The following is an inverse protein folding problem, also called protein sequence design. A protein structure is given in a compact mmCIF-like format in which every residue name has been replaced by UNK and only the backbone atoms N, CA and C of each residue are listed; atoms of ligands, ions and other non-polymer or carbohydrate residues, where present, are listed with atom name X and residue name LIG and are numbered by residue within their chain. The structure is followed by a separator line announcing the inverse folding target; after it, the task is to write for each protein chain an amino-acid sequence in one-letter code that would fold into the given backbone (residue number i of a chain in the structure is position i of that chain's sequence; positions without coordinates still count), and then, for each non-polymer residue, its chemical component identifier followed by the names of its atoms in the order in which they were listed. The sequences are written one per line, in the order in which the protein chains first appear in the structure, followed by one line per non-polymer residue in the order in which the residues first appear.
data_IF_745459844896
#
_entry.id   IF_745459844896
#
_cell.length_a   1.000
_cell.length_b   1.000
_cell.length_c   1.000
_cell.angle_alpha   90.00
_cell.angle_beta   90.00
_cell.angle_gamma   90.00
#
_symmetry.space_group_name_H-M   'P 1'
#
loop_
_entity.id
_entity.type
_entity.pdbx_description
1 polymer ?
#
# COMPACT_ATOMS: atom_id res chain seq x y z
N UNK A 1 26.05 -31.80 -15.14
CA UNK A 1 25.47 -32.84 -15.07
C UNK A 1 25.34 -33.91 -16.10
N UNK A 2 25.95 -35.24 -15.72
CA UNK A 2 26.00 -36.52 -16.57
C UNK A 2 25.54 -37.57 -16.27
N UNK A 3 24.89 -38.27 -17.03
CA UNK A 3 24.11 -39.52 -16.70
C UNK A 3 25.26 -40.63 -16.55
N UNK A 4 25.58 -41.63 -15.56
CA UNK A 4 26.98 -42.28 -16.00
C UNK A 4 26.49 -43.75 -15.75
N UNK A 5 24.96 -44.17 -15.68
CA UNK A 5 24.44 -45.28 -15.68
C UNK A 5 23.29 -45.82 -14.49
N UNK A 6 23.25 -46.83 -14.32
CA UNK A 6 21.97 -47.31 -13.25
C UNK A 6 22.64 -48.83 -12.25
N UNK A 7 21.96 -48.75 -11.45
CA UNK A 7 22.09 -49.68 -10.32
C UNK A 7 20.61 -50.08 -10.04
N UNK A 8 19.90 -51.69 -9.87
CA UNK A 8 19.39 -52.22 -8.86
C UNK A 8 19.68 -52.70 -7.51
N UNK A 9 18.19 -51.92 -7.40
CA UNK A 9 18.30 -52.16 -5.99
C UNK A 9 18.09 -50.64 -5.08
N UNK A 10 17.72 -49.82 -4.39
CA UNK A 10 17.96 -49.21 -3.12
C UNK A 10 18.43 -48.86 -2.51
N UNK A 11 19.20 -50.10 -2.03
CA UNK A 11 20.32 -50.05 -0.63
C UNK A 11 21.66 -50.16 -1.33
N UNK A 12 21.64 -50.88 -2.45
CA UNK A 12 22.83 -51.05 -3.89
C UNK A 12 22.95 -49.25 -4.11
N UNK A 13 21.75 -48.82 -4.68
CA UNK A 13 21.98 -47.56 -4.75
C UNK A 13 22.65 -46.41 -3.98
N UNK A 14 21.86 -46.88 -2.98
CA UNK A 14 22.47 -46.00 -1.85
C UNK A 14 23.98 -46.21 -1.30
N UNK A 15 24.40 -47.34 -1.25
CA UNK A 15 25.45 -47.70 -1.15
C UNK A 15 27.03 -46.88 -1.78
N UNK A 16 26.51 -46.82 -3.32
CA UNK A 16 27.60 -46.64 -4.26
C UNK A 16 27.16 -45.10 -4.15
N UNK A 17 26.44 -44.29 -4.06
CA UNK A 17 25.92 -43.10 -3.90
C UNK A 17 26.87 -42.42 -2.51
N UNK A 18 26.58 -43.14 -1.55
CA UNK A 18 27.50 -42.84 -0.44
C UNK A 18 28.74 -43.24 -0.53
N UNK A 19 29.78 -44.05 -1.21
CA UNK A 19 30.82 -43.90 -1.68
C UNK A 19 31.43 -42.74 -2.26
N UNK A 20 30.48 -42.39 -3.30
CA UNK A 20 30.98 -41.62 -4.15
C UNK A 20 31.11 -40.11 -3.92
N UNK A 21 30.26 -40.19 -2.44
CA UNK A 21 30.55 -39.06 -1.83
C UNK A 21 31.72 -38.72 -0.87
N UNK A 22 31.85 -39.92 -0.29
CA UNK A 22 33.18 -40.14 0.53
C UNK A 22 34.25 -40.35 -0.71
N UNK A 23 34.04 -40.35 -1.58
CA UNK A 23 35.05 -40.08 -2.68
C UNK A 23 35.52 -38.34 -3.47
N UNK A 24 34.57 -37.50 -2.37
CA UNK A 24 34.79 -35.96 -3.14
C UNK A 24 33.51 -36.23 -4.24
N UNK A 25 33.28 -36.68 -4.91
CA UNK A 25 32.53 -36.74 -5.86
C UNK A 25 31.00 -36.23 -5.75
N UNK A 26 30.87 -35.29 -6.59
CA UNK A 26 29.23 -34.62 -6.16
C UNK A 26 28.11 -35.33 -7.24
N UNK A 27 27.27 -35.61 -6.81
CA UNK A 27 26.92 -37.01 -7.43
C UNK A 27 25.02 -36.99 -6.89
N UNK A 28 24.40 -37.20 -7.81
CA UNK A 28 22.37 -37.62 -7.18
C UNK A 28 22.07 -38.77 -8.03
N UNK A 29 21.19 -39.59 -7.34
CA UNK A 29 20.64 -40.75 -7.97
C UNK A 29 19.06 -40.76 -7.94
N UNK A 30 18.46 -40.85 -9.03
CA UNK A 30 17.04 -41.02 -8.82
C UNK A 30 16.27 -42.47 -9.56
N UNK A 31 14.85 -42.76 -9.02
CA UNK A 31 14.47 -44.12 -9.76
C UNK A 31 14.22 -43.88 -11.04
N UNK A 32 14.34 -45.02 -11.72
CA UNK A 32 14.14 -44.60 -12.91
C UNK A 32 12.13 -45.29 -13.47
N UNK A 33 11.49 -44.32 -14.14
CA UNK A 33 10.03 -44.28 -14.02
C UNK A 33 10.06 -46.18 -14.62
N UNK A 34 10.47 -46.48 -15.54
CA UNK A 34 10.17 -47.24 -16.59
C UNK A 34 10.42 -49.03 -15.95
N UNK A 35 11.38 -48.78 -15.35
CA UNK A 35 11.75 -49.90 -14.73
C UNK A 35 11.95 -50.23 -12.63
N UNK A 36 10.79 -50.97 -12.26
CA UNK A 36 10.95 -51.12 -10.96
C UNK A 36 12.38 -51.56 -10.34
N UNK A 37 12.52 -50.93 -9.28
CA UNK A 37 14.14 -51.43 -8.86
C UNK A 37 15.04 -50.60 -9.16
N UNK A 38 15.25 -50.30 -10.23
CA UNK A 38 16.17 -49.28 -10.97
C UNK A 38 16.43 -48.07 -10.54
N UNK A 39 17.68 -47.44 -10.59
CA UNK A 39 18.23 -46.22 -10.27
C UNK A 39 19.12 -45.65 -10.98
N UNK A 40 19.07 -44.54 -11.28
CA UNK A 40 20.19 -44.02 -12.35
C UNK A 40 20.70 -42.84 -11.27
N UNK A 41 21.80 -42.44 -11.88
CA UNK A 41 23.29 -41.71 -11.03
C UNK A 41 23.46 -40.74 -12.52
N UNK A 42 23.79 -39.54 -11.62
CA UNK A 42 23.86 -38.10 -12.21
C UNK A 42 25.03 -37.94 -11.65
N UNK A 43 26.44 -37.46 -12.80
CA UNK A 43 27.60 -36.53 -11.82
C UNK A 43 27.53 -35.20 -12.14
N UNK A 44 27.64 -34.11 -11.54
CA UNK A 44 27.52 -33.11 -11.40
C UNK A 44 28.72 -32.10 -12.61
N UNK A 45 29.93 -32.50 -12.51
CA UNK A 45 31.20 -32.04 -13.05
C UNK A 45 31.73 -32.91 -13.52
N UNK A 46 32.25 -32.70 -14.61
CA UNK A 46 32.68 -33.29 -16.11
C UNK A 46 33.96 -33.80 -16.09
N UNK A 47 34.51 -33.54 -15.34
CA UNK A 47 36.09 -33.44 -14.83
C UNK A 47 35.89 -34.90 -13.66
N UNK A 48 34.96 -35.34 -13.45
CA UNK A 48 34.80 -36.35 -12.39
C UNK A 48 34.12 -37.77 -12.94
N UNK A 49 34.11 -37.34 -14.28
CA UNK A 49 33.02 -38.50 -14.94
C UNK A 49 33.88 -40.07 -15.19
N UNK A 50 34.87 -39.84 -15.78
CA UNK A 50 35.66 -40.93 -15.97
C UNK A 50 36.07 -41.39 -14.65
N UNK A 51 36.30 -40.77 -13.22
CA UNK A 51 36.35 -41.82 -12.10
C UNK A 51 35.30 -42.53 -11.55
N UNK A 52 33.96 -41.51 -11.42
CA UNK A 52 33.14 -41.92 -11.28
C UNK A 52 32.17 -43.29 -12.22
N UNK A 53 32.57 -43.07 -13.70
CA UNK A 53 32.24 -44.42 -14.81
C UNK A 53 33.27 -45.33 -14.16
N UNK A 54 34.62 -45.34 -13.88
CA UNK A 54 35.64 -46.26 -13.38
C UNK A 54 34.84 -47.26 -12.12
N UNK A 55 34.80 -46.14 -11.31
CA UNK A 55 34.30 -46.67 -9.90
C UNK A 55 32.62 -47.46 -10.05
N UNK A 56 31.89 -46.75 -11.08
CA UNK A 56 30.75 -47.74 -11.39
C UNK A 56 30.90 -49.16 -12.01
N UNK A 57 31.94 -49.46 -12.55
CA UNK A 57 32.31 -50.61 -13.68
C UNK A 57 32.77 -51.53 -12.10
N UNK A 58 34.40 -50.74 -11.16
CA UNK A 58 34.41 -51.90 -10.11
C UNK A 58 33.05 -52.09 -9.43
N UNK A 59 32.49 -51.15 -8.88
CA UNK A 59 30.94 -51.48 -7.89
C UNK A 59 30.45 -52.68 -8.63
N UNK A 60 29.88 -52.53 -9.63
CA UNK A 60 29.43 -53.77 -10.46
C UNK A 60 30.01 -55.07 -10.62
N UNK A 61 31.45 -55.11 -10.87
CA UNK A 61 32.36 -56.32 -10.81
C UNK A 61 32.12 -57.43 -9.30
N UNK A 62 32.34 -55.98 -8.63
CA UNK A 62 32.04 -56.68 -6.74
C UNK A 62 31.68 -55.57 -6.14
N UNK A 63 30.07 -55.50 -5.60
CA UNK A 63 29.48 -54.67 -5.31
C UNK A 63 29.49 -54.71 -3.56
N UNK A 64 30.21 -56.03 -2.67
CA UNK A 64 30.66 -56.46 -1.27
C UNK A 64 32.19 -56.14 -1.28
N UNK A 65 32.45 -55.88 -2.19
CA UNK A 65 34.24 -55.04 -1.38
C UNK A 65 34.47 -54.36 -0.29
N UNK A 66 34.57 -54.43 0.58
CA UNK A 66 35.07 -53.32 1.54
C UNK A 66 35.51 -51.74 1.01
N UNK A 67 35.92 -51.58 0.05
CA UNK A 67 36.16 -50.12 -0.20
C UNK A 67 34.71 -49.45 -0.64
N UNK A 68 33.63 -50.51 -0.53
CA UNK A 68 32.22 -50.09 -0.59
C UNK A 68 31.66 -49.69 0.25
N UNK A 69 32.09 -50.20 1.41
CA UNK A 69 31.17 -49.95 2.55
C UNK A 69 30.93 -48.31 3.30
N UNK A 70 29.70 -48.28 2.96
CA UNK A 70 28.84 -46.78 3.28
C UNK A 70 28.39 -46.45 4.74
N UNK A 71 28.25 -46.25 5.13
CA UNK A 71 27.01 -45.41 6.07
C UNK A 71 25.96 -46.45 6.44
N UNK A 72 25.12 -46.68 7.00
CA UNK A 72 23.89 -47.38 7.04
C UNK A 72 22.73 -46.70 6.20
N UNK A 73 21.81 -46.88 5.68
CA UNK A 73 20.88 -46.63 4.67
C UNK A 73 19.86 -45.65 6.11
N UNK A 74 19.64 -44.62 5.44
CA UNK A 74 18.58 -43.44 6.29
C UNK A 74 17.12 -44.48 6.42
N UNK A 75 16.94 -45.32 6.13
CA UNK A 75 15.88 -46.24 6.00
C UNK A 75 15.95 -47.62 7.33
N UNK A 76 17.43 -47.83 7.38
CA UNK A 76 17.57 -48.97 8.04
C UNK A 76 18.19 -48.10 9.48
N UNK A 77 18.03 -47.07 9.61
CA UNK A 77 18.23 -46.29 10.82
C UNK A 77 17.00 -46.02 11.68
N UNK A 78 16.35 -45.56 10.73
CA UNK A 78 14.95 -44.32 11.03
C UNK A 78 13.79 -46.24 11.08
N UNK A 79 13.86 -46.51 12.00
CA UNK A 79 13.02 -47.44 12.53
C UNK A 79 11.70 -47.12 12.35
N UNK A 80 10.69 -47.81 11.15
CA UNK A 80 9.51 -47.76 11.37
C UNK A 80 8.22 -46.72 12.18
N UNK A 81 8.11 -45.48 11.92
CA UNK A 81 7.10 -44.77 12.82
C UNK A 81 7.30 -43.67 13.63
N UNK A 82 7.57 -42.74 13.24
CA UNK A 82 7.59 -41.50 13.02
C UNK A 82 6.49 -40.93 11.62
N UNK A 83 5.14 -41.38 12.00
CA UNK A 83 4.14 -41.16 10.88
C UNK A 83 4.20 -40.51 10.23
N UNK A 84 4.30 -40.38 9.12
CA UNK A 84 3.82 -39.05 8.28
C UNK A 84 2.76 -37.87 8.39
N UNK A 85 1.87 -38.89 9.42
CA UNK A 85 0.96 -37.97 10.11
C UNK A 85 1.38 -36.47 11.14
N UNK A 86 2.43 -37.86 11.84
CA UNK A 86 2.56 -36.66 12.97
C UNK A 86 3.87 -35.29 12.51
N UNK A 87 4.28 -35.52 11.43
CA UNK A 87 5.04 -34.14 10.31
C UNK A 87 3.98 -33.34 10.00
N UNK A 88 2.89 -34.49 9.24
CA UNK A 88 1.78 -33.51 8.30
C UNK A 88 1.08 -32.86 9.11
N UNK A 89 0.53 -33.30 10.97
CA UNK A 89 0.20 -32.57 11.76
C UNK A 89 0.97 -31.60 12.47
N UNK A 90 2.28 -31.51 12.57
CA UNK A 90 3.15 -30.58 12.93
C UNK A 90 3.22 -29.40 11.81
N UNK A 91 3.34 -30.03 10.65
CA UNK A 91 3.42 -28.96 9.25
C UNK A 91 1.93 -28.18 9.40
N UNK A 92 0.89 -28.68 9.52
CA UNK A 92 -0.59 -28.04 9.34
C UNK A 92 -0.50 -27.20 10.98
N UNK A 93 -0.15 -27.80 11.91
CA UNK A 93 -0.31 -26.64 13.14
C UNK A 93 0.62 -25.62 13.01
N UNK A 94 1.67 -25.69 12.40
CA UNK A 94 2.80 -24.52 12.05
C UNK A 94 2.36 -23.40 11.27
N UNK A 95 1.75 -24.06 9.68
CA UNK A 95 0.67 -24.07 9.06
C UNK A 95 -0.65 -22.95 9.77
N UNK A 96 -1.37 -23.32 10.48
CA UNK A 96 -2.78 -23.26 11.16
C UNK A 96 -1.64 -21.91 12.31
N UNK A 97 -0.89 -22.06 12.82
CA UNK A 97 -0.43 -20.76 14.19
C UNK A 97 0.07 -19.78 13.25
N UNK A 98 0.20 -19.75 12.04
CA UNK A 98 0.68 -18.90 11.40
C UNK A 98 -0.26 -18.02 10.57
N UNK A 99 -1.61 -18.88 10.43
CA UNK A 99 -2.78 -17.96 9.96
C UNK A 99 -3.57 -17.62 10.83
N UNK A 100 -3.24 -17.78 12.42
CA UNK A 100 -4.20 -17.03 13.03
C UNK A 100 -3.78 -15.83 13.54
N UNK A 101 -3.17 -14.69 12.71
CA UNK A 101 -2.98 -13.73 12.95
C UNK A 101 -4.21 -12.86 12.00
N UNK A 102 -5.45 -12.87 12.88
CA UNK A 102 -6.69 -11.98 11.94
C UNK A 102 -6.03 -10.96 11.15
N UNK A 103 -7.11 -10.90 10.15
CA UNK A 103 -6.41 -9.83 9.20
C UNK A 103 -6.41 -8.44 9.71
N UNK A 104 -5.32 -8.17 10.20
CA UNK A 104 -5.43 -6.30 10.46
C UNK A 104 -5.73 -5.75 9.03
N UNK A 105 -6.89 -5.16 8.26
CA UNK A 105 -7.34 -4.84 7.38
C UNK A 105 -5.70 -3.57 6.88
N UNK A 106 -4.91 -3.46 5.96
CA UNK A 106 -3.83 -3.02 5.56
C UNK A 106 -4.39 -1.01 5.69
N UNK A 107 -3.74 -0.32 6.17
CA UNK A 107 -3.93 1.09 6.66
C UNK A 107 -3.88 1.85 5.05
N UNK A 108 -3.31 1.42 3.88
CA UNK A 108 -3.89 1.76 2.97
C UNK A 108 -5.10 1.16 2.27
N UNK A 109 -5.87 -0.05 2.62
CA UNK A 109 -7.17 -0.21 2.25
C UNK A 109 -8.34 0.99 3.26
N UNK A 110 -7.85 0.93 4.69
CA UNK A 110 -8.54 1.85 5.48
C UNK A 110 -8.69 3.39 4.83
N UNK A 111 -7.51 3.60 5.04
CA UNK A 111 -7.20 5.24 4.34
C UNK A 111 -8.23 5.37 2.86
N UNK A 112 -8.20 4.65 1.46
CA UNK A 112 -9.39 4.16 0.68
C UNK A 112 -10.52 4.27 1.06
N UNK A 113 -11.23 3.44 1.82
CA UNK A 113 -12.14 3.41 2.14
C UNK A 113 -12.66 4.33 2.99
N UNK A 114 -12.36 5.04 3.65
CA UNK A 114 -12.23 6.68 4.63
C UNK A 114 -12.75 7.71 3.38
N UNK A 115 -11.49 7.28 2.73
CA UNK A 115 -11.60 8.64 1.84
C UNK A 115 -13.11 8.83 0.72
N UNK A 116 -13.35 7.06 0.21
CA UNK A 116 -14.51 6.68 -0.32
C UNK A 116 -15.55 7.26 0.38
N UNK A 117 -15.65 6.73 1.56
CA UNK A 117 -16.76 7.46 2.38
C UNK A 117 -17.17 8.77 2.81
N UNK A 118 -16.13 9.45 2.96
CA UNK A 118 -16.39 10.74 3.18
C UNK A 118 -16.40 11.75 1.60
N UNK A 119 -16.04 10.79 0.53
CA UNK A 119 -16.56 11.84 -0.36
C UNK A 119 -18.27 11.58 -1.25
N UNK A 120 -18.69 9.89 -0.88
CA UNK A 120 -20.18 9.87 -1.48
C UNK A 120 -20.97 10.72 -0.07
N UNK A 121 -20.36 10.75 1.33
CA UNK A 121 -21.07 11.93 2.31
C UNK A 121 -20.89 13.29 1.93
N UNK A 122 -20.15 13.39 1.69
CA UNK A 122 -20.14 15.14 0.68
C UNK A 122 -20.66 15.37 -0.60
N UNK A 123 -21.16 14.28 -1.13
CA UNK A 123 -21.65 14.05 -2.51
C UNK A 123 -23.17 14.19 -2.25
N UNK A 124 -23.76 13.49 -0.64
CA UNK A 124 -24.93 13.72 -0.50
C UNK A 124 -25.12 15.02 0.14
N UNK A 125 -24.01 15.31 0.91
CA UNK A 125 -24.83 16.87 1.20
C UNK A 125 -24.37 17.69 -0.21
N UNK A 126 -24.07 17.81 -0.99
CA UNK A 126 -24.31 18.56 -2.19
C UNK A 126 -25.17 18.19 -3.07
N UNK A 127 -25.92 17.11 -2.59
CA UNK A 127 -27.47 17.00 -3.18
C UNK A 127 -28.36 17.86 -3.06
N UNK A 128 -28.12 17.90 -1.69
CA UNK A 128 -28.95 18.36 -0.58
C UNK A 128 -28.75 19.76 -1.01
N UNK A 129 -27.37 20.59 -1.08
CA UNK A 129 -27.65 21.84 -1.17
C UNK A 129 -28.19 22.19 -2.90
N UNK A 130 -27.51 22.06 -3.84
CA UNK A 130 -28.22 21.85 -4.76
C UNK A 130 -30.16 21.50 -4.98
N UNK A 131 -30.48 20.95 -3.91
CA UNK A 131 -32.04 20.58 -3.93
C UNK A 131 -32.56 22.14 -3.65
N UNK A 132 -32.07 22.06 -2.43
CA UNK A 132 -32.53 23.45 -1.82
C UNK A 132 -32.19 24.87 -2.40
N UNK A 133 -31.33 24.88 -3.86
CA UNK A 133 -31.27 25.71 -4.40
C UNK A 133 -30.03 26.18 -3.95
N UNK A 134 -29.46 25.85 -3.06
CA UNK A 134 -27.97 27.22 -2.10
C UNK A 134 -26.48 26.90 -2.86
N UNK A 135 -26.64 28.83 -2.72
CA UNK A 135 -25.36 28.92 -3.94
C UNK A 135 -24.11 28.37 -2.64
N UNK A 136 -24.15 27.79 -1.42
CA UNK A 136 -23.08 27.49 -1.14
C UNK A 136 -22.45 26.22 -1.99
N UNK A 137 -23.19 26.06 -2.78
CA UNK A 137 -22.86 24.67 -3.29
C UNK A 137 -21.78 24.77 -4.71
N UNK A 138 -21.73 26.26 -4.90
CA UNK A 138 -20.65 26.45 -5.98
C UNK A 138 -19.08 26.51 -5.35
N UNK A 139 -18.63 26.56 -4.06
CA UNK A 139 -18.10 26.73 -3.32
C UNK A 139 -17.79 25.64 -2.67
N UNK A 140 -18.07 24.79 -2.79
CA UNK A 140 -18.27 23.50 -1.81
C UNK A 140 -18.32 23.29 -0.53
N UNK A 141 -19.05 24.54 -0.11
CA UNK A 141 -19.29 25.12 1.46
C UNK A 141 -20.37 24.08 2.20
N UNK A 142 -19.94 22.12 1.67
CA UNK A 142 -21.11 21.54 2.99
C UNK A 142 -20.72 21.51 4.32
N UNK A 143 -21.45 20.93 5.17
CA UNK A 143 -20.82 21.20 6.88
C UNK A 143 -19.29 20.14 6.70
N UNK A 144 -19.67 19.40 5.96
CA UNK A 144 -18.22 18.17 6.02
C UNK A 144 -16.71 18.60 5.34
N UNK A 145 -16.90 19.44 3.95
CA UNK A 145 -16.00 20.21 4.12
C UNK A 145 -15.44 21.54 4.92
N UNK A 146 -16.80 22.49 5.30
CA UNK A 146 -16.06 23.37 6.47
C UNK A 146 -15.57 22.60 8.26
N UNK A 147 -16.25 21.42 8.03
CA UNK A 147 -15.49 20.91 9.45
C UNK A 147 -13.90 20.35 9.35
N UNK A 148 -13.80 20.04 7.93
CA UNK A 148 -12.70 19.21 7.60
C UNK A 148 -11.30 19.15 6.78
N UNK A 149 -11.68 20.65 6.34
CA UNK A 149 -10.93 21.96 5.49
C UNK A 149 -9.59 22.58 6.78
N UNK A 150 -8.69 22.78 6.09
CA UNK A 150 -7.22 23.33 7.31
C UNK A 150 -7.90 24.46 8.32
N UNK A 151 -7.94 25.59 7.44
CA UNK A 151 -8.48 26.65 7.92
C UNK A 151 -9.46 27.51 7.64
N UNK A 152 -10.84 26.67 7.68
CA UNK A 152 -11.93 27.75 7.64
C UNK A 152 -12.23 28.91 8.00
N UNK A 153 -11.92 30.13 7.01
CA UNK A 153 -12.56 31.28 7.78
C UNK A 153 -13.52 31.38 7.97
N UNK A 154 -14.18 32.70 8.84
CA UNK A 154 -15.70 33.21 8.93
C UNK A 154 -16.37 32.92 7.81
N UNK A 155 -15.67 34.14 7.04
CA UNK A 155 -16.40 33.96 5.70
C UNK A 155 -17.10 32.53 5.33
N UNK A 156 -17.08 31.84 5.27
CA UNK A 156 -17.59 30.63 4.75
C UNK A 156 -19.13 30.22 5.77
N UNK A 157 -18.94 30.86 7.23
CA UNK A 157 -20.42 30.06 7.55
C UNK A 157 -21.28 31.57 7.27
N UNK A 158 -21.06 32.67 6.95
CA UNK A 158 -21.97 33.40 6.50
C UNK A 158 -21.91 33.58 4.71
N UNK A 159 -20.86 33.10 3.95
CA UNK A 159 -21.96 32.61 2.97
C UNK A 159 -22.94 31.41 3.52
N UNK A 160 -22.67 30.66 3.74
CA UNK A 160 -23.64 29.50 4.16
C UNK A 160 -25.41 30.25 4.07
N UNK A 161 -25.00 30.97 5.37
CA UNK A 161 -25.95 31.93 5.78
C UNK A 161 -26.97 32.65 4.77
N UNK A 162 -25.60 33.65 4.25
CA UNK A 162 -26.29 34.22 3.27
C UNK A 162 -27.48 33.55 1.89
N UNK A 163 -26.31 32.21 1.16
CA UNK A 163 -26.85 31.78 0.52
C UNK A 163 -28.42 30.81 1.23
N UNK A 164 -28.47 30.72 2.19
CA UNK A 164 -29.81 30.66 2.69
C UNK A 164 -30.92 31.12 2.58
N UNK A 165 -30.56 32.26 2.81
CA UNK A 165 -31.48 33.58 2.80
C UNK A 165 -31.84 33.95 1.23
N UNK A 166 -31.11 34.03 0.25
CA UNK A 166 -30.89 34.07 -0.97
C UNK A 166 -30.64 33.04 -1.81
N UNK A 167 -31.45 31.94 -2.16
CA UNK A 167 -31.37 31.03 -2.85
C UNK A 167 -31.09 30.78 -4.62
N UNK A 168 -30.32 30.61 -5.01
CA UNK A 168 -29.81 30.80 -6.34
C UNK A 168 -29.69 29.21 -7.18
N UNK A 169 -30.18 29.33 -8.25
CA UNK A 169 -29.90 28.23 -9.49
C UNK A 169 -28.34 28.20 -10.27
N UNK A 170 -28.17 29.57 -10.51
CA UNK A 170 -26.86 29.80 -11.29
C UNK A 170 -26.24 31.16 -10.84
N UNK A 171 -24.83 30.95 -10.34
CA UNK A 171 -24.10 32.07 -10.31
C UNK A 171 -24.32 33.37 -10.78
N UNK A 172 -24.70 33.44 -11.91
CA UNK A 172 -25.11 35.22 -12.56
C UNK A 172 -26.13 35.62 -12.17
N UNK A 173 -27.16 34.17 -11.12
CA UNK A 173 -28.58 35.09 -10.24
C UNK A 173 -28.14 36.13 -9.06
N UNK A 174 -26.32 36.29 -8.49
CA UNK A 174 -25.81 36.97 -7.63
C UNK A 174 -26.20 38.35 -8.41
N UNK A 175 -26.10 39.09 -9.65
CA UNK A 175 -25.68 39.83 -10.05
C UNK A 175 -27.54 40.74 -10.51
N UNK A 176 -28.58 39.71 -10.14
CA UNK A 176 -30.06 40.18 -10.41
C UNK A 176 -30.41 40.25 -8.47
N UNK A 177 -29.70 39.66 -7.95
CA UNK A 177 -30.51 39.76 -6.29
C UNK A 177 -30.78 41.20 -6.28
N UNK A 178 -31.87 41.52 -5.20
CA UNK A 178 -32.11 42.93 -4.66
C UNK A 178 -30.41 43.87 -4.20
N UNK A 179 -30.78 45.21 -4.09
CA UNK A 179 -29.50 45.78 -4.11
C UNK A 179 -28.68 45.79 -2.40
N UNK A 180 -29.96 45.27 -1.74
CA UNK A 180 -29.56 45.40 -0.32
C UNK A 180 -28.63 43.83 -0.09
N UNK A 181 -29.24 43.35 -0.61
CA UNK A 181 -28.46 41.48 -0.78
C UNK A 181 -27.06 41.66 -1.18
N UNK A 182 -26.85 42.20 -2.73
CA UNK A 182 -25.89 42.72 -3.08
C UNK A 182 -24.63 43.23 -2.02
N UNK A 183 -25.40 44.35 -1.50
CA UNK A 183 -24.49 44.71 -0.42
C UNK A 183 -24.10 44.07 0.71
N UNK A 184 -25.04 43.16 0.87
CA UNK A 184 -25.18 42.07 2.53
C UNK A 184 -23.48 41.15 1.48
N UNK A 185 -23.83 40.66 0.53
CA UNK A 185 -22.74 39.78 -0.16
C UNK A 185 -21.61 40.49 -0.53
N UNK A 186 -20.97 41.68 -1.10
CA UNK A 186 -19.72 42.69 -1.19
C UNK A 186 -19.42 42.99 0.33
N UNK A 187 -20.27 42.79 1.52
CA UNK A 187 -19.30 43.09 2.85
C UNK A 187 -19.11 41.54 3.04
N UNK A 188 -19.65 40.89 3.44
CA UNK A 188 -18.99 39.45 3.17
C UNK A 188 -17.36 38.86 2.46
N UNK A 189 -17.82 39.00 0.83
CA UNK A 189 -16.51 39.80 0.16
C UNK A 189 -15.26 40.31 0.48
N UNK A 190 -15.63 41.49 1.48
CA UNK A 190 -14.83 42.15 1.59
C UNK A 190 -14.18 41.96 3.07
N UNK A 191 -14.69 41.13 3.30
CA UNK A 191 -13.65 40.45 5.07
C UNK A 191 -12.07 39.87 4.36
N UNK A 192 -11.45 39.71 5.66
CA UNK A 192 -10.04 39.51 5.23
C UNK A 192 -10.29 38.03 5.18
N UNK A 193 -9.41 37.54 4.27
CA UNK A 193 -8.70 36.10 4.49
C UNK A 193 -7.95 35.83 3.64
N UNK A 194 -7.18 34.78 4.12
CA UNK A 194 -5.86 34.69 4.10
C UNK A 194 -6.08 34.04 2.34
N UNK A 195 -5.73 34.48 1.15
CA UNK A 195 -5.45 33.52 -0.13
C UNK A 195 -3.99 33.14 -0.54
N UNK A 196 -3.19 32.97 0.05
CA UNK A 196 -2.12 32.75 -0.10
C UNK A 196 -1.13 33.63 -0.71
N UNK A 197 0.40 33.21 -0.49
CA UNK A 197 1.14 33.67 -1.11
C UNK A 197 1.87 33.36 -2.64
N UNK A 198 1.23 32.96 -3.56
CA UNK A 198 0.95 32.83 -4.96
C UNK A 198 0.53 34.05 -5.92
N UNK A 199 -0.63 35.10 -5.16
CA UNK A 199 -1.08 36.38 -5.54
C UNK A 199 0.22 37.31 -5.37
N UNK A 200 0.80 37.31 -3.99
CA UNK A 200 1.90 38.14 -4.26
C UNK A 200 3.06 38.26 -5.06
N UNK A 201 3.62 36.82 -5.08
CA UNK A 201 4.79 35.54 -6.00
C UNK A 201 4.16 36.19 -7.27
N UNK A 202 2.97 35.73 -8.15
CA UNK A 202 2.74 35.53 -9.83
C UNK A 202 1.51 37.29 -9.74
N UNK A 203 2.53 38.53 -9.31
CA UNK A 203 1.41 39.81 -9.79
C UNK A 203 0.00 39.14 -10.18
N UNK A 204 -0.63 38.31 -9.37
CA UNK A 204 -1.91 38.23 -9.95
C UNK A 204 -3.05 39.14 -9.96
N UNK A 205 -3.43 39.70 -11.03
CA UNK A 205 -4.22 40.94 -10.39
C UNK A 205 -5.73 40.94 -10.41
N UNK A 206 -6.12 40.20 -9.64
CA UNK A 206 -7.60 39.46 -9.39
C UNK A 206 -8.13 39.16 -7.68
N UNK A 207 -6.87 39.34 -7.35
CA UNK A 207 -7.55 39.02 -5.44
C UNK A 207 -6.78 40.28 -4.59
N UNK A 208 -8.10 40.69 -4.29
CA UNK A 208 -7.87 41.58 -2.99
C UNK A 208 -6.71 40.90 -1.53
N UNK A 209 -5.75 40.71 -2.34
CA UNK A 209 -4.84 40.09 -1.45
C UNK A 209 -4.33 41.03 0.03
N UNK A 210 -4.91 40.19 1.19
CA UNK A 210 -4.77 40.67 2.60
C UNK A 210 -3.89 39.81 3.50
N UNK A 211 -2.38 40.50 2.69
CA UNK A 211 -1.47 39.71 3.82
C UNK A 211 -1.41 39.96 5.33
N UNK A 212 -2.50 41.23 6.13
CA UNK A 212 -2.46 41.08 7.61
C UNK A 212 -3.51 40.03 8.00
N UNK A 213 -4.61 39.16 6.79
CA UNK A 213 -5.67 38.29 7.10
C UNK A 213 -5.54 37.40 8.18
N UNK A 214 -6.05 36.83 8.93
CA UNK A 214 -5.89 36.23 9.97
C UNK A 214 -5.76 34.83 9.42
N UNK A 215 -4.38 34.19 9.95
CA UNK A 215 -4.17 32.86 9.66
C UNK A 215 -4.00 32.12 10.75
N UNK A 216 -4.50 30.79 10.57
CA UNK A 216 -4.63 29.28 11.45
C UNK A 216 -5.54 29.81 12.15
N UNK A 217 -6.63 30.20 11.90
CA UNK A 217 -7.72 30.84 13.19
C UNK A 217 -8.30 29.43 13.74
N UNK A 218 -9.03 28.38 12.60
CA UNK A 218 -9.33 27.00 13.48
C UNK A 218 -8.56 26.12 14.29
N UNK A 219 -7.14 26.30 14.12
CA UNK A 219 -5.83 25.63 14.13
C UNK A 219 -5.73 26.63 15.88
N UNK A 220 -5.82 27.73 15.97
CA UNK A 220 -5.49 28.27 17.44
C UNK A 220 -6.36 27.74 18.30
N UNK A 221 -7.81 28.01 17.67
CA UNK A 221 -8.90 26.99 18.43
C UNK A 221 -9.11 25.87 18.63
N UNK A 222 -7.72 25.03 18.64
CA UNK A 222 -7.71 24.19 18.74
C UNK A 222 -7.89 22.49 18.03
N UNK A 223 -8.49 23.09 17.13
CA UNK A 223 -9.06 22.12 15.94
C UNK A 223 -7.84 21.20 14.99
N UNK A 224 -6.89 20.59 16.14
CA UNK A 224 -5.49 20.14 15.27
C UNK A 224 -6.19 18.93 14.68
N UNK A 225 -6.85 18.31 14.07
CA UNK A 225 -7.03 17.62 12.94
C UNK A 225 -7.24 17.96 11.63
N UNK A 226 -7.67 19.34 11.53
CA UNK A 226 -7.66 20.05 10.41
C UNK A 226 -5.64 19.79 9.63
N UNK A 227 -5.11 19.73 10.26
CA UNK A 227 -3.36 19.46 9.90
C UNK A 227 -3.74 18.75 8.64
N UNK A 228 -4.75 17.42 9.07
CA UNK A 228 -4.50 15.89 8.10
C UNK A 228 -5.74 15.96 7.91
N UNK A 229 -7.25 16.65 7.58
CA UNK A 229 -8.57 16.47 7.54
C UNK A 229 -8.64 16.11 5.66
N UNK A 230 -8.45 17.68 5.35
CA UNK A 230 -7.53 17.59 3.86
C UNK A 230 -7.24 16.67 2.92
N UNK A 231 -6.52 15.99 3.55
CA UNK A 231 -6.12 14.95 2.74
C UNK A 231 -7.07 13.60 2.42
N UNK A 232 -8.68 13.53 3.16
CA UNK A 232 -9.48 13.10 2.61
C UNK A 232 -10.69 13.06 2.30
N UNK A 233 -10.70 14.69 2.46
CA UNK A 233 -11.56 15.20 1.15
C UNK A 233 -10.88 15.21 -0.25
N UNK A 234 -12.13 15.24 -1.35
CA UNK A 234 -12.26 15.11 -2.29
C UNK A 234 -13.14 15.39 -3.33
N UNK A 235 -13.09 16.64 -4.52
CA UNK A 235 -13.52 17.19 -4.59
C UNK A 235 -14.36 17.43 -6.21
N UNK A 236 -13.67 15.59 -6.95
CA UNK A 236 -14.82 15.42 -7.92
C UNK A 236 -14.35 13.63 -7.89
N UNK A 237 -15.11 13.11 -8.93
CA UNK A 237 -15.03 11.65 -9.25
C UNK A 237 -13.11 11.35 -9.44
N UNK A 238 -13.26 11.89 -11.13
CA UNK A 238 -11.52 11.60 -11.50
C UNK A 238 -10.55 11.99 -10.12
N UNK A 239 -11.00 13.06 -9.78
CA UNK A 239 -9.78 13.49 -8.08
C UNK A 239 -9.72 12.09 -7.16
N UNK A 240 -10.75 11.78 -7.16
CA UNK A 240 -11.05 11.08 -6.05
C UNK A 240 -10.29 9.24 -6.49
N UNK A 241 -10.89 9.01 -7.95
CA UNK A 241 -10.14 8.29 -8.56
C UNK A 241 -8.92 7.91 -8.54
N UNK A 242 -7.81 9.08 -9.11
CA UNK A 242 -6.41 8.81 -9.33
C UNK A 242 -5.96 8.88 -8.11
N UNK A 243 -6.47 9.68 -6.81
CA UNK A 243 -5.42 9.77 -5.59
C UNK A 243 -5.75 8.25 -4.89
N UNK A 244 -6.73 7.26 -5.20
CA UNK A 244 -7.02 6.24 -4.87
C UNK A 244 -6.54 5.24 -5.45
N UNK A 245 -6.14 5.03 -6.71
CA UNK A 245 -5.27 4.35 -7.75
C UNK A 245 -4.06 4.42 -7.41
N UNK A 246 -3.63 5.45 -6.89
CA UNK A 246 -2.29 5.96 -6.43
C UNK A 246 -2.02 5.48 -4.87
N UNK A 247 -2.44 5.76 -4.39
CA UNK A 247 -2.61 5.12 -2.80
C UNK A 247 -2.50 4.09 -2.90
N UNK A 248 -3.35 3.04 -3.48
CA UNK A 248 -3.33 1.36 -3.76
C UNK A 248 -2.28 0.99 -4.14
N UNK A 249 -1.90 1.14 -4.87
CA UNK A 249 -0.22 1.19 -5.84
C UNK A 249 0.90 1.44 -5.05
N UNK A 250 1.13 2.52 -4.98
CA UNK A 250 2.19 3.20 -3.96
C UNK A 250 2.05 2.40 -2.32
N UNK A 251 0.97 2.90 -1.83
CA UNK A 251 0.80 2.93 -0.24
C UNK A 251 1.06 1.30 -0.21
N UNK A 252 0.50 0.21 -1.04
CA UNK A 252 0.95 -1.27 -1.13
C UNK A 252 2.08 -1.65 -0.96
N UNK A 253 2.74 -1.54 -1.46
CA UNK A 253 4.55 -1.69 -2.15
C UNK A 253 5.13 -0.91 -0.29
N UNK A 254 5.34 0.18 -0.28
CA UNK A 254 5.71 0.64 0.85
C UNK A 254 5.53 -0.65 2.20
N UNK A 255 3.70 0.15 2.10
CA UNK A 255 3.33 -1.30 3.79
C UNK A 255 3.77 -2.21 3.65
N UNK A 256 4.02 -3.14 2.35
CA UNK A 256 4.80 -4.40 2.55
C UNK A 256 6.63 -4.18 2.73
N UNK A 257 6.79 -3.05 2.83
CA UNK A 257 8.57 -3.03 3.14
C UNK A 257 9.00 -2.70 4.57
N UNK A 258 7.88 -1.89 5.40
CA UNK A 258 7.92 -1.41 6.30
C UNK A 258 7.11 -1.56 7.53
N UNK A 259 7.28 -1.10 8.80
CA UNK A 259 6.15 -1.37 9.80
C UNK A 259 5.09 -0.73 9.78
N UNK A 260 3.34 -0.83 10.16
CA UNK A 260 2.57 -0.31 9.79
C UNK A 260 2.92 0.91 10.59
N UNK A 261 3.44 1.17 12.10
CA UNK A 261 3.71 2.90 12.08
C UNK A 261 4.31 3.51 11.45
N UNK A 262 5.58 2.85 11.15
CA UNK A 262 5.91 3.74 10.03
C UNK A 262 5.40 3.91 9.08
N UNK A 263 4.65 3.73 8.51
CA UNK A 263 3.73 3.94 7.06
C UNK A 263 2.99 5.24 7.90
N UNK A 264 2.36 4.66 8.87
CA UNK A 264 1.32 6.00 9.22
C UNK A 264 2.50 7.25 9.43
N UNK A 265 3.27 7.06 10.33
CA UNK A 265 4.38 8.28 10.60
C UNK A 265 4.26 9.02 9.39
N UNK A 266 4.86 8.21 8.49
CA UNK A 266 5.06 9.19 7.31
C UNK A 266 4.36 9.54 5.92
N UNK A 267 2.96 8.90 6.84
CA UNK A 267 1.87 9.16 5.78
C UNK A 267 1.47 10.53 6.84
N UNK A 268 1.43 10.91 7.70
CA UNK A 268 0.62 12.12 8.78
C UNK A 268 2.26 13.37 8.62
N UNK A 269 2.96 13.01 8.66
CA UNK A 269 4.45 13.65 8.43
C UNK A 269 3.90 14.37 7.64
N UNK A 270 4.03 13.79 6.22
CA UNK A 270 3.79 14.26 4.40
C UNK A 270 2.33 15.35 4.26
N UNK A 271 1.71 14.08 4.87
CA UNK A 271 -0.12 15.46 5.15
C UNK A 271 0.05 16.59 5.89
N UNK A 272 0.66 16.76 6.55
CA UNK A 272 0.30 18.03 8.00
C UNK A 272 1.46 18.89 7.12
N UNK A 273 2.65 18.33 6.76
CA UNK A 273 3.33 19.42 5.90
C UNK A 273 3.53 19.73 3.90
N UNK A 274 2.58 19.28 3.72
CA UNK A 274 2.13 19.21 2.63
C UNK A 274 1.02 20.58 2.82
N UNK A 275 0.02 19.87 3.41
CA UNK A 275 -1.31 20.51 3.66
C UNK A 275 -0.85 22.27 4.22
N UNK A 276 0.29 22.28 5.33
CA UNK A 276 0.79 23.56 5.46
C UNK A 276 1.60 24.33 4.70
N UNK A 277 2.12 23.78 3.52
CA UNK A 277 2.69 24.40 3.02
C UNK A 277 1.46 24.63 1.80
N UNK A 278 0.69 23.99 1.28
CA UNK A 278 -0.78 24.59 0.21
C UNK A 278 -1.44 25.28 0.76
N UNK A 279 -1.79 25.76 2.36
CA UNK A 279 -2.35 26.58 2.68
C UNK A 279 -1.90 27.95 2.64
N UNK A 280 -0.02 28.11 3.12
CA UNK A 280 0.55 29.27 3.06
C UNK A 280 0.58 29.72 1.83
N UNK A 281 0.34 29.11 0.91
CA UNK A 281 0.90 29.10 -0.46
C UNK A 281 -0.23 29.76 -1.29
N UNK A 282 -1.57 28.98 -1.24
CA UNK A 282 -2.42 28.82 -1.87
C UNK A 282 -4.08 29.30 -1.55
N UNK A 283 -4.07 29.53 0.52
CA UNK A 283 -4.71 29.86 1.23
C UNK A 283 -6.25 27.98 1.50
N UNK A 284 -7.06 28.57 1.82
CA UNK A 284 -7.78 27.35 2.58
C UNK A 284 -8.44 26.46 1.77
N UNK A 285 -8.96 26.98 0.73
CA UNK A 285 -9.71 26.15 -0.31
C UNK A 285 -8.63 25.01 -1.25
N UNK A 286 -8.19 23.97 -0.37
CA UNK A 286 -7.55 22.61 -1.29
C UNK A 286 -8.38 21.61 -0.22
N UNK A 287 -8.25 20.25 -0.58
CA UNK A 287 -8.43 19.11 -0.59
C UNK A 287 -7.67 17.86 -1.08
N UNK A 288 -7.63 16.51 -0.54
CA UNK A 288 -7.30 15.66 -1.37
C UNK A 288 -5.98 14.68 -0.94
N UNK A 289 -5.66 13.44 -1.09
CA UNK A 289 -4.53 12.82 -0.82
C UNK A 289 -3.31 12.94 -1.78
N UNK A 290 -3.38 13.94 -2.59
CA UNK A 290 -2.10 14.20 -3.34
C UNK A 290 -0.55 14.46 -2.65
N UNK A 291 -0.90 15.31 -1.81
CA UNK A 291 0.55 15.69 -1.65
C UNK A 291 1.10 14.88 -0.62
N UNK A 292 0.45 13.53 -0.18
CA UNK A 292 0.81 12.57 0.53
C UNK A 292 1.38 11.78 -0.66
N UNK A 293 0.60 11.16 -1.89
CA UNK A 293 1.35 10.76 -2.60
C UNK A 293 2.35 10.79 -3.40
N UNK A 294 2.48 12.18 -3.36
CA UNK A 294 3.89 13.04 -4.28
C UNK A 294 5.19 12.80 -3.18
N UNK A 295 4.76 12.79 -1.92
CA UNK A 295 5.86 12.45 -0.53
C UNK A 295 5.65 10.96 -0.87
N UNK A 296 4.93 10.31 -1.10
CA UNK A 296 5.61 9.00 -0.98
C UNK A 296 5.87 8.36 -2.11
N UNK A 297 5.29 8.70 -3.27
CA UNK A 297 6.54 8.25 -4.55
C UNK A 297 8.03 8.86 -4.39
N UNK A 298 8.07 10.19 -3.86
CA UNK A 298 9.51 10.30 -3.31
C UNK A 298 10.24 9.78 -2.71
N UNK A 299 9.21 8.98 -1.67
CA UNK A 299 10.24 8.24 -0.70
C UNK A 299 10.45 6.85 -0.91
N UNK A 300 9.77 6.05 -2.16
CA UNK A 300 10.38 4.97 -2.90
C UNK A 300 11.86 5.26 -3.52
#
# INVERSE_FOLDING_TARGET
MRLIGTIQGEKEAYKFYSFLEAEGIECSYEPVTTEKNTFQFWVMHEDEIDKATHWLEEFRKNSEDLRFESKPHPIDTEGVAASQTERQQALIHAINAQRVRRPRMPLTRFIVFVCALLFIWNGYQMAELAKNKSGARFFNLTPLFIDLSYDAPSTFALLVDFFASYPMETPEELDKLPAEAQAAYAKIDSLPVWMGLYGVLLDYPATKQDLDAPLFVKLREGQIWRLFTPCLLHGGFLHILFNMLWLWMLGRQIEERIKKWQYLSITLIIGILSNTFQYLMSGPLFIGYSGVICGLAGFI
#
